data_IF_383287636046
#
_entry.id   IF_383287636046
#
_cell.length_a   1.000
_cell.length_b   1.000
_cell.length_c   1.000
_cell.angle_alpha   90.00
_cell.angle_beta   90.00
_cell.angle_gamma   90.00
#
_symmetry.space_group_name_H-M   'P 1'
#
loop_
_entity.id
_entity.type
_entity.pdbx_description
1 polymer ?
#
# COMPACT_ATOMS: atom_id res chain seq x y z
N UNK A 1 22.35 20.38 -5.52
CA UNK A 1 22.69 18.98 -5.53
C UNK A 1 21.76 18.64 -5.97
N UNK A 2 21.77 17.34 -6.97
CA UNK A 2 20.54 16.38 -7.63
C UNK A 2 20.19 15.27 -6.44
N UNK A 3 19.34 15.42 -5.79
CA UNK A 3 18.50 13.51 -4.98
C UNK A 3 18.56 12.85 -6.43
N UNK A 4 19.20 11.62 -5.45
CA UNK A 4 19.19 10.36 -6.40
C UNK A 4 17.94 9.41 -5.72
N UNK A 5 17.20 8.87 -6.32
CA UNK A 5 16.26 8.21 -5.82
C UNK A 5 16.31 7.09 -6.49
N UNK A 6 16.45 5.33 -5.94
CA UNK A 6 16.53 4.52 -6.28
C UNK A 6 15.20 3.39 -6.05
N UNK A 7 14.65 3.10 -7.05
CA UNK A 7 13.17 2.82 -6.98
C UNK A 7 13.83 0.93 -7.23
N UNK A 8 13.36 0.05 -6.23
CA UNK A 8 13.13 -1.17 -6.24
C UNK A 8 12.28 -1.62 -7.37
N UNK A 9 12.49 -3.35 -7.70
CA UNK A 9 11.17 -3.69 -8.62
C UNK A 9 10.23 -4.60 -7.60
N UNK A 10 9.21 -3.76 -7.78
CA UNK A 10 7.70 -4.51 -6.74
C UNK A 10 7.08 -5.92 -7.37
N UNK A 11 6.75 -6.67 -7.07
CA UNK A 11 5.81 -7.61 -7.60
C UNK A 11 4.43 -7.07 -7.23
N UNK A 12 3.37 -7.81 -8.41
CA UNK A 12 2.26 -7.28 -7.62
C UNK A 12 1.20 -8.14 -7.30
N UNK A 13 0.80 -7.88 -6.09
CA UNK A 13 0.02 -8.86 -5.33
C UNK A 13 -0.73 -9.98 -6.54
N UNK A 14 -1.16 -10.91 -5.98
CA UNK A 14 -1.57 -11.83 -7.07
C UNK A 14 -3.16 -11.72 -6.28
N UNK A 15 -3.43 -11.16 -5.69
CA UNK A 15 -5.21 -11.00 -5.54
C UNK A 15 -5.43 -9.68 -4.96
N UNK A 16 -6.06 -8.92 -5.18
CA UNK A 16 -6.76 -7.19 -4.23
C UNK A 16 -8.25 -7.28 -4.14
N UNK A 17 -8.32 -6.23 -3.19
CA UNK A 17 -9.80 -5.89 -3.03
C UNK A 17 -10.74 -5.13 -4.09
N UNK A 18 -11.66 -5.04 -3.94
CA UNK A 18 -12.73 -4.46 -4.56
C UNK A 18 -12.39 -2.81 -4.48
N UNK A 19 -12.00 -2.37 -2.88
CA UNK A 19 -11.52 -1.08 -2.81
C UNK A 19 -10.44 -0.65 -3.54
N UNK A 20 -9.49 -1.16 -3.62
CA UNK A 20 -8.01 -1.82 -4.40
C UNK A 20 -8.10 -1.23 -5.40
N UNK A 21 -9.64 -2.03 -6.20
CA UNK A 21 -9.36 -1.79 -7.77
C UNK A 21 -9.89 -0.84 -8.15
N UNK A 22 -11.30 0.11 -7.01
CA UNK A 22 -11.83 1.12 -7.48
C UNK A 22 -10.48 2.22 -7.31
N UNK A 23 -9.51 2.21 -6.29
CA UNK A 23 -8.40 2.97 -5.93
C UNK A 23 -7.51 3.19 -7.09
N UNK A 24 -7.12 2.19 -7.67
CA UNK A 24 -6.52 1.65 -8.84
C UNK A 24 -6.62 2.44 -10.02
N UNK A 25 -8.18 2.17 -10.14
CA UNK A 25 -8.71 2.84 -11.88
C UNK A 25 -9.02 4.26 -11.37
N UNK A 26 -9.29 4.77 -10.42
CA UNK A 26 -9.57 6.38 -9.86
C UNK A 26 -8.73 6.94 -9.81
N UNK A 27 -7.58 6.58 -9.35
CA UNK A 27 -6.18 7.34 -8.44
C UNK A 27 -4.82 6.96 -9.29
N UNK A 28 -4.75 5.49 -9.55
CA UNK A 28 -3.54 5.20 -10.24
C UNK A 28 -2.77 4.21 -9.37
N UNK A 29 -3.34 4.26 -7.64
CA UNK A 29 -3.05 3.34 -6.58
C UNK A 29 -2.63 2.08 -7.00
N UNK A 30 -1.83 1.60 -6.83
CA UNK A 30 -1.15 0.49 -6.98
C UNK A 30 -1.93 -0.33 -5.88
N UNK A 31 -2.28 -1.47 -5.87
CA UNK A 31 -2.74 -2.52 -5.20
C UNK A 31 -1.63 -2.76 -4.18
N UNK A 32 -1.92 -2.88 -2.73
CA UNK A 32 -0.91 -2.90 -1.22
C UNK A 32 -0.85 -4.05 -1.46
N UNK A 33 0.22 -4.53 -0.46
CA UNK A 33 0.78 -5.65 -0.31
C UNK A 33 1.60 -5.55 0.70
N UNK A 34 0.92 -6.33 2.34
CA UNK A 34 1.24 -6.39 3.01
C UNK A 34 1.68 -7.89 3.43
N UNK A 35 2.94 -8.16 4.84
CA UNK A 35 3.10 -9.54 5.17
C UNK A 35 2.99 -9.84 6.61
N UNK A 36 2.54 -10.92 6.62
CA UNK A 36 2.61 -10.96 7.79
C UNK A 36 4.05 -11.60 8.48
N UNK A 37 4.42 -12.47 9.81
CA UNK A 37 5.52 -12.19 10.21
C UNK A 37 5.98 -13.99 9.92
N UNK A 38 5.52 -14.41 8.99
CA UNK A 38 5.78 -15.46 8.53
C UNK A 38 6.11 -15.70 6.71
N UNK A 39 5.37 -14.34 6.35
CA UNK A 39 5.99 -13.76 5.03
C UNK A 39 4.82 -14.09 4.13
N UNK A 40 3.80 -14.70 4.48
CA UNK A 40 2.79 -14.76 3.45
C UNK A 40 2.03 -13.12 2.94
N UNK A 41 1.38 -13.32 2.32
CA UNK A 41 0.38 -12.31 1.50
C UNK A 41 -0.38 -12.22 2.77
N UNK A 42 -0.75 -10.84 3.22
CA UNK A 42 -1.15 -10.40 5.05
C UNK A 42 -2.33 -9.18 4.18
N UNK A 43 -3.15 -9.45 4.26
CA UNK A 43 -3.75 -8.28 3.61
C UNK A 43 -4.93 -7.96 4.62
N UNK A 44 -5.24 -6.44 5.26
CA UNK A 44 -6.29 -6.08 6.22
C UNK A 44 -7.57 -5.91 5.47
N UNK A 45 -8.20 -6.55 5.66
CA UNK A 45 -9.68 -6.83 5.24
C UNK A 45 -10.97 -5.54 5.57
N UNK A 46 -10.00 -4.59 6.99
CA UNK A 46 -10.48 -3.68 7.72
C UNK A 46 -9.24 -3.05 8.58
N UNK A 47 -10.26 -1.51 8.43
CA UNK A 47 -9.32 -0.35 9.17
C UNK A 47 -8.28 -0.90 11.03
N UNK A 48 -8.03 -2.15 10.85
CA UNK A 48 -7.32 -2.21 12.02
C UNK A 48 -6.01 -2.07 11.93
N UNK A 49 -5.81 -0.68 12.61
CA UNK A 49 -5.43 -0.62 13.52
C UNK A 49 -3.98 0.04 13.67
N UNK A 50 -2.83 -0.51 12.88
CA UNK A 50 -1.55 -0.84 12.90
C UNK A 50 -0.73 0.13 12.14
N UNK A 51 -1.22 1.02 10.91
CA UNK A 51 -0.98 1.96 10.18
C UNK A 51 0.40 2.69 10.59
N UNK A 52 1.09 2.72 11.85
CA UNK A 52 1.35 3.60 12.39
C UNK A 52 2.89 4.46 11.85
N UNK A 53 3.15 3.54 10.83
CA UNK A 53 4.62 3.47 9.52
C UNK A 53 5.01 3.66 8.28
N UNK A 54 4.02 3.36 7.81
CA UNK A 54 3.44 3.44 6.25
C UNK A 54 3.51 5.13 5.57
N UNK A 55 4.23 6.07 5.50
CA UNK A 55 3.93 7.15 4.85
C UNK A 55 3.44 7.34 3.52
N UNK A 56 2.60 6.34 2.92
CA UNK A 56 1.85 6.04 1.74
C UNK A 56 0.62 5.89 2.62
N UNK A 57 -0.53 6.75 2.23
CA UNK A 57 -1.70 6.10 2.55
C UNK A 57 -2.20 4.52 2.49
N UNK A 58 -1.85 3.99 3.42
CA UNK A 58 -2.38 2.36 3.22
C UNK A 58 -3.69 2.68 4.15
N UNK A 59 -4.71 3.54 3.03
CA UNK A 59 -6.07 4.14 3.76
C UNK A 59 -7.08 4.75 3.29
N UNK A 60 -8.15 4.71 3.46
CA UNK A 60 -9.05 5.55 2.54
C UNK A 60 -8.50 7.27 2.12
N UNK A 61 -7.57 7.56 2.83
CA UNK A 61 -7.00 9.01 2.43
C UNK A 61 -5.94 8.76 1.08
N UNK A 62 -6.56 10.36 0.43
CA UNK A 62 -5.78 10.38 -0.37
C UNK A 62 -4.93 11.32 -0.35
N UNK A 63 -3.06 11.38 -1.31
CA UNK A 63 -2.30 11.62 -1.18
C UNK A 63 -2.59 13.16 -2.26
N UNK A 64 -1.85 14.41 -1.69
CA UNK A 64 -1.71 15.24 -2.44
C UNK A 64 -1.39 14.83 -3.91
N UNK A 65 -0.87 14.33 -4.71
CA UNK A 65 -0.62 13.76 -5.75
C UNK A 65 -2.07 13.33 -5.97
N UNK A 66 -2.46 12.15 -5.31
CA UNK A 66 -3.37 11.25 -6.40
C UNK A 66 -4.21 12.62 -6.28
N UNK A 67 -4.95 13.40 -5.02
CA UNK A 67 -6.11 14.68 -5.27
C UNK A 67 -5.61 15.31 -6.59
N UNK A 68 -4.50 15.83 -6.80
CA UNK A 68 -3.53 16.53 -8.21
C UNK A 68 -4.36 15.77 -9.49
N UNK A 69 -3.80 14.40 -8.99
CA UNK A 69 -4.72 13.37 -10.56
C UNK A 69 -5.40 13.55 -10.34
N UNK A 70 -6.85 13.49 -9.63
CA UNK A 70 -7.96 13.61 -10.12
C UNK A 70 -8.84 14.99 -9.90
N UNK A 71 -8.01 15.98 -10.04
CA UNK A 71 -8.08 17.16 -10.09
C UNK A 71 -9.51 17.23 -8.63
N UNK A 72 -9.52 17.31 -7.64
CA UNK A 72 -9.83 16.98 -6.01
C UNK A 72 -9.39 18.62 -5.44
N UNK A 73 -9.74 18.57 -4.27
CA UNK A 73 -9.45 19.78 -3.42
C UNK A 73 -8.68 18.61 -2.49
N UNK A 74 -7.30 19.09 -1.66
CA UNK A 74 -6.62 18.31 -0.92
C UNK A 74 -7.34 17.55 0.24
N UNK A 75 -7.27 16.02 0.63
CA UNK A 75 -7.90 15.39 1.48
C UNK A 75 -7.83 15.70 2.89
N UNK A 76 -8.87 16.39 3.61
CA UNK A 76 -8.39 17.13 4.83
C UNK A 76 -8.33 15.31 5.84
N UNK A 77 -8.69 14.07 5.81
CA UNK A 77 -8.26 13.26 6.00
C UNK A 77 -7.32 12.97 6.29
N UNK A 78 -6.56 13.04 5.73
CA UNK A 78 -5.10 12.74 5.70
C UNK A 78 -4.11 13.46 7.19
N UNK A 79 -4.81 14.81 6.68
CA UNK A 79 -3.99 15.66 8.35
C UNK A 79 -4.88 15.35 9.11
N UNK A 80 -6.08 14.46 9.63
CA UNK A 80 -6.67 14.70 10.40
C UNK A 80 -6.01 12.90 11.40
N UNK A 81 -5.94 11.92 10.15
CA UNK A 81 -4.58 10.66 10.17
C UNK A 81 -3.57 11.15 10.64
N UNK A 82 -2.67 12.38 9.85
CA UNK A 82 -1.37 12.99 10.64
C UNK A 82 -1.50 13.05 12.05
N UNK A 83 -2.39 14.23 12.61
CA UNK A 83 -2.63 15.05 13.75
C UNK A 83 -2.75 13.50 14.63
N UNK A 84 -2.67 11.99 14.58
CA UNK A 84 -2.94 11.45 15.03
C UNK A 84 -4.40 11.02 16.13
N UNK A 85 -5.54 11.60 15.12
CA UNK A 85 -7.20 11.69 15.73
C UNK A 85 -7.52 10.84 15.03
N UNK A 86 -7.03 9.66 15.45
CA UNK A 86 -8.05 8.33 15.37
C UNK A 86 -9.51 8.52 15.72
N UNK A 87 -9.52 9.38 16.64
CA UNK A 87 -11.17 9.40 17.18
C UNK A 87 -12.00 10.12 16.39
N UNK A 88 -11.65 10.92 15.95
CA UNK A 88 -12.46 12.08 15.19
C UNK A 88 -13.26 11.31 13.74
N UNK A 89 -12.28 9.97 13.46
CA UNK A 89 -12.98 9.01 12.41
C UNK A 89 -13.51 8.02 12.98
N UNK A 90 -14.08 7.80 14.86
CA UNK A 90 -14.77 6.79 15.54
C UNK A 90 -15.99 7.15 15.32
N UNK A 91 -16.37 8.26 15.64
CA UNK A 91 -17.58 8.87 15.84
C UNK A 91 -18.64 8.61 14.50
N UNK A 92 -17.86 8.86 12.80
CA UNK A 92 -18.91 8.25 12.01
C UNK A 92 -18.82 6.66 11.77
N UNK A 93 -18.72 5.92 12.82
CA UNK A 93 -19.08 4.43 12.76
C UNK A 93 -19.57 3.63 13.77
N UNK A 94 -21.05 3.88 13.75
CA UNK A 94 -21.63 3.22 14.63
C UNK A 94 -21.34 1.94 15.07
N UNK A 95 -21.36 1.23 14.28
CA UNK A 95 -21.02 -0.42 14.04
C UNK A 95 -20.14 -0.92 14.69
N UNK A 96 -19.01 0.12 14.66
CA UNK A 96 -17.35 -0.47 15.49
C UNK A 96 -17.49 0.08 16.75
N UNK A 97 -18.12 0.51 17.10
CA UNK A 97 -18.25 1.17 18.85
C UNK A 97 -18.89 -0.04 19.37
N UNK A 98 -19.81 -0.78 18.96
CA UNK A 98 -19.50 -2.36 19.91
C UNK A 98 -18.80 -3.17 20.04
N UNK A 99 -18.02 -3.28 19.23
CA UNK A 99 -16.32 -4.51 19.37
C UNK A 99 -15.41 -3.58 20.21
N UNK A 100 -15.26 -1.98 20.47
CA UNK A 100 -14.23 -1.27 21.15
C UNK A 100 -14.76 -1.12 22.63
N UNK A 101 -16.13 -1.41 22.75
CA UNK A 101 -16.67 -1.07 24.39
C UNK A 101 -16.06 -2.47 25.33
N UNK A 102 -15.94 -3.41 24.59
CA UNK A 102 -15.19 -4.93 25.24
C UNK A 102 -13.74 -4.63 25.69
N UNK A 103 -12.84 -3.80 25.06
CA UNK A 103 -11.85 -3.70 25.12
C UNK A 103 -11.31 -1.86 26.11
N UNK A 104 -12.04 -1.31 26.41
CA UNK A 104 -11.91 0.10 27.42
C UNK A 104 -12.80 -0.29 28.55
N UNK A 105 -12.35 -0.54 29.57
CA UNK A 105 -12.28 -0.84 31.08
C UNK A 105 -11.45 0.03 31.76
N UNK A 106 -10.25 0.35 31.03
CA UNK A 106 -9.49 0.96 32.06
C UNK A 106 -9.01 2.38 31.10
N UNK A 107 -9.05 3.22 31.04
CA UNK A 107 -8.30 4.43 30.47
C UNK A 107 -9.00 5.63 31.23
N UNK A 108 -9.22 6.49 32.19
CA UNK A 108 -9.79 7.73 32.64
C UNK A 108 -9.11 8.38 32.24
N UNK A 109 -7.87 8.82 32.18
CA UNK A 109 -7.03 9.85 31.30
C UNK A 109 -7.07 10.03 29.45
N UNK A 110 -7.53 9.11 29.29
CA UNK A 110 -7.97 8.82 27.83
C UNK A 110 -8.70 10.11 26.84
N UNK A 111 -9.91 10.14 28.33
CA UNK A 111 -11.12 11.29 27.96
C UNK A 111 -10.93 12.29 28.27
N UNK A 112 -10.09 12.98 28.51
CA UNK A 112 -9.63 14.85 28.38
C UNK A 112 -8.99 14.96 27.66
N UNK A 113 -7.91 14.35 26.83
CA UNK A 113 -7.32 14.03 25.75
C UNK A 113 -8.37 14.24 24.44
N UNK A 114 -9.44 13.65 24.74
CA UNK A 114 -10.04 13.95 23.46
C UNK A 114 -11.59 15.39 23.39
N UNK A 115 -11.76 15.30 24.55
CA UNK A 115 -12.37 16.78 24.82
C UNK A 115 -11.99 18.14 23.86
N UNK A 116 -10.19 17.82 24.48
CA UNK A 116 -9.74 19.19 23.80
C UNK A 116 -9.26 19.24 22.49
N UNK A 117 -9.55 18.08 21.99
CA UNK A 117 -9.14 17.66 20.67
C UNK A 117 -10.14 17.83 19.99
N UNK A 118 -11.53 17.30 20.14
CA UNK A 118 -12.99 17.97 19.55
C UNK A 118 -12.76 19.51 19.27
N UNK A 119 -12.38 20.70 20.18
CA UNK A 119 -12.77 21.45 19.90
C UNK A 119 -11.92 22.16 18.60
N UNK A 120 -10.98 21.81 18.16
CA UNK A 120 -10.02 21.89 16.90
C UNK A 120 -10.36 21.47 16.08
N UNK A 121 -10.49 20.15 15.96
CA UNK A 121 -11.09 19.22 14.98
C UNK A 121 -12.39 19.44 14.16
N UNK A 122 -13.17 20.35 15.14
CA UNK A 122 -14.23 21.09 14.29
C UNK A 122 -14.24 21.23 13.12
N UNK A 123 -12.91 22.34 12.41
CA UNK A 123 -13.18 22.73 11.43
C UNK A 123 -12.71 21.78 10.69
N UNK A 124 -11.54 20.79 10.87
CA UNK A 124 -11.09 19.46 10.12
C UNK A 124 -12.02 18.58 9.90
N UNK A 125 -13.22 18.21 10.99
CA UNK A 125 -14.28 17.54 10.69
C UNK A 125 -15.65 17.95 9.26
N UNK A 126 -15.68 19.44 9.71
CA UNK A 126 -16.35 20.45 8.64
C UNK A 126 -16.00 20.44 7.35
N UNK A 127 -14.52 20.48 7.32
CA UNK A 127 -13.80 20.26 5.80
C UNK A 127 -13.80 18.82 5.55
N UNK A 128 -13.81 17.92 5.85
CA UNK A 128 -14.37 16.45 5.73
C UNK A 128 -15.80 16.36 4.85
N UNK A 129 -16.54 16.57 5.39
CA UNK A 129 -17.92 16.56 5.51
C UNK A 129 -18.34 17.69 3.96
N UNK A 130 -17.51 18.49 4.02
CA UNK A 130 -17.96 19.09 2.90
C UNK A 130 -17.15 18.72 1.34
N UNK A 131 -16.02 17.50 1.94
CA UNK A 131 -15.22 17.29 1.01
C UNK A 131 -15.92 15.53 0.29
N UNK A 132 -16.18 14.96 1.41
CA UNK A 132 -16.57 13.88 1.28
C UNK A 132 -17.79 13.71 -0.42
N UNK A 133 -19.05 14.65 -0.46
CA UNK A 133 -19.63 14.75 -1.63
C UNK A 133 -18.91 14.58 -2.18
N UNK A 134 -17.93 15.83 -2.52
CA UNK A 134 -16.97 15.75 -4.24
C UNK A 134 -16.39 14.50 -4.06
N UNK A 135 -15.47 13.89 -3.38
CA UNK A 135 -14.85 12.42 -3.87
C UNK A 135 -15.68 11.55 -4.39
N UNK A 136 -17.10 11.43 -3.55
CA UNK A 136 -18.10 10.44 -3.88
C UNK A 136 -18.82 10.43 -5.24
N UNK A 137 -19.02 12.19 -5.62
CA UNK A 137 -19.21 11.95 -7.13
C UNK A 137 -18.22 11.55 -8.05
N UNK A 138 -16.41 12.08 -7.52
CA UNK A 138 -15.56 11.31 -8.58
C UNK A 138 -15.59 10.39 -8.44
N UNK A 139 -15.97 9.50 -7.54
CA UNK A 139 -15.44 7.58 -7.81
C UNK A 139 -16.83 7.04 -8.49
N UNK A 140 -18.08 7.59 -8.31
CA UNK A 140 -19.08 7.31 -8.82
C UNK A 140 -19.06 6.51 -10.62
N UNK A 141 -18.53 7.40 -11.07
CA UNK A 141 -18.46 6.79 -12.35
C UNK A 141 -17.27 5.57 -12.55
N UNK A 142 -16.25 5.51 -12.23
CA UNK A 142 -15.51 4.64 -11.70
C UNK A 142 -16.41 3.17 -10.87
N UNK A 143 -16.98 3.67 -9.95
CA UNK A 143 -17.70 2.32 -9.09
C UNK A 143 -18.58 1.74 -10.53
N UNK A 144 -19.46 2.57 -11.14
CA UNK A 144 -20.37 2.12 -11.95
C UNK A 144 -20.02 1.60 -13.13
N UNK A 145 -18.25 2.30 -14.06
CA UNK A 145 -17.46 1.16 -14.67
C UNK A 145 -17.49 -0.42 -14.38
N UNK A 146 -16.58 -0.01 -13.17
CA UNK A 146 -16.54 -1.53 -12.18
C UNK A 146 -17.99 -2.67 -12.09
N UNK A 147 -18.57 -1.97 -11.91
CA UNK A 147 -19.83 -2.90 -11.57
C UNK A 147 -20.24 -3.56 -12.70
N UNK A 148 -20.17 -2.43 -13.54
CA UNK A 148 -20.87 -3.02 -14.90
C UNK A 148 -19.69 -3.99 -15.81
N UNK A 149 -18.66 -3.66 -15.56
CA UNK A 149 -17.25 -4.99 -15.33
C UNK A 149 -17.49 -6.59 -14.77
N UNK A 150 -17.85 -6.21 -14.02
CA UNK A 150 -17.91 -7.64 -13.13
C UNK A 150 -19.55 -8.10 -13.78
N UNK A 151 -20.30 -7.25 -13.53
CA UNK A 151 -21.67 -8.11 -14.32
C UNK A 151 -21.62 -8.89 -15.39
N UNK A 152 -20.59 -8.05 -16.04
CA UNK A 152 -20.56 -8.83 -17.74
C UNK A 152 -19.65 -10.31 -17.64
N UNK A 153 -19.41 -9.83 -16.44
CA UNK A 153 -17.93 -11.01 -16.60
C UNK A 153 -16.40 -10.97 -17.14
N UNK A 154 -16.42 -9.55 -17.23
CA UNK A 154 -15.14 -9.40 -18.11
C UNK A 154 -14.07 -9.24 -16.99
N UNK A 155 -14.44 -8.68 -15.95
CA UNK A 155 -13.36 -8.60 -14.93
C UNK A 155 -13.91 -10.14 -13.52
N UNK A 156 -13.17 -11.16 -13.18
CA UNK A 156 -13.84 -11.95 -12.42
C UNK A 156 -13.49 -11.90 -10.49
N UNK A 157 -13.97 -11.71 -10.02
CA UNK A 157 -14.13 -11.51 -8.47
C UNK A 157 -14.29 -13.18 -7.97
N UNK A 158 -14.14 -13.13 -6.51
CA UNK A 158 -14.28 -14.20 -5.72
C UNK A 158 -13.67 -13.71 -4.31
N UNK A 159 -14.98 -14.80 -3.61
CA UNK A 159 -15.41 -14.08 -1.98
C UNK A 159 -15.94 -15.11 -1.68
N UNK A 160 -16.28 -14.48 -0.11
CA UNK A 160 -16.99 -15.63 0.98
C UNK A 160 -18.13 -15.18 1.02
N UNK A 161 -19.27 -16.69 0.65
CA UNK A 161 -20.66 -16.46 0.51
C UNK A 161 -21.14 -16.76 1.97
N UNK A 162 -21.72 -16.15 2.83
CA UNK A 162 -22.27 -15.80 3.91
C UNK A 162 -23.78 -15.57 3.80
N UNK A 163 -24.61 -16.49 4.68
CA UNK A 163 -25.95 -17.08 4.31
C UNK A 163 -26.89 -15.78 5.39
N UNK A 164 -26.22 -14.59 5.35
CA UNK A 164 -26.68 -13.53 6.20
C UNK A 164 -26.62 -12.01 5.46
N UNK A 165 -27.79 -11.09 5.91
CA UNK A 165 -27.51 -9.87 5.41
C UNK A 165 -26.97 -8.91 6.47
N UNK A 166 -26.99 -8.88 7.58
CA UNK A 166 -26.53 -8.33 8.66
C UNK A 166 -25.08 -7.91 8.79
N UNK A 167 -24.75 -6.86 8.11
CA UNK A 167 -23.16 -6.29 8.51
C UNK A 167 -22.61 -6.61 9.82
N UNK A 168 -23.12 -6.46 10.50
CA UNK A 168 -22.48 -6.16 11.33
C UNK A 168 -21.80 -7.86 12.41
N UNK A 169 -22.69 -9.03 11.78
CA UNK A 169 -22.59 -10.44 12.42
C UNK A 169 -21.57 -11.04 10.92
N UNK A 170 -21.39 -10.40 9.57
CA UNK A 170 -21.36 -11.22 8.68
C UNK A 170 -19.64 -11.87 9.11
N UNK A 171 -18.76 -11.61 9.49
CA UNK A 171 -17.43 -11.41 9.81
C UNK A 171 -17.35 -12.55 11.38
N UNK A 172 -18.24 -12.32 12.06
CA UNK A 172 -18.44 -13.32 13.28
C UNK A 172 -18.92 -14.42 12.83
N UNK A 173 -20.16 -14.50 11.79
CA UNK A 173 -20.70 -15.56 11.22
C UNK A 173 -19.40 -16.50 10.16
N UNK A 174 -18.50 -15.45 9.59
CA UNK A 174 -17.41 -16.55 8.91
C UNK A 174 -16.11 -17.06 9.53
N UNK A 175 -16.66 -15.95 10.92
CA UNK A 175 -15.25 -16.66 12.52
C UNK A 175 -15.66 -17.88 12.59
N UNK A 176 -16.92 -18.30 13.25
CA UNK A 176 -18.16 -19.37 13.47
C UNK A 176 -18.15 -20.54 12.60
N UNK A 177 -18.09 -20.07 10.95
CA UNK A 177 -17.92 -21.24 10.61
C UNK A 177 -17.13 -21.75 9.76
N UNK A 178 -15.70 -21.32 10.62
CA UNK A 178 -14.30 -21.53 9.97
C UNK A 178 -13.53 -20.86 8.85
N UNK A 179 -14.17 -20.02 8.22
CA UNK A 179 -14.01 -19.12 7.16
C UNK A 179 -12.84 -18.74 7.59
N UNK A 180 -12.23 -17.95 6.60
CA UNK A 180 -10.91 -17.17 6.39
C UNK A 180 -10.83 -16.30 5.25
N UNK A 181 -10.18 -14.90 5.31
CA UNK A 181 -9.60 -14.34 4.05
C UNK A 181 -8.97 -14.92 3.39
N UNK A 182 -8.28 -15.47 3.53
CA UNK A 182 -7.07 -16.27 3.06
C UNK A 182 -7.29 -17.56 1.64
N UNK A 183 -8.13 -18.31 2.05
CA UNK A 183 -8.91 -19.07 1.42
C UNK A 183 -9.71 -18.45 0.04
N UNK A 184 -9.45 -19.06 -0.87
CA UNK A 184 -10.15 -18.71 -2.28
C UNK A 184 -11.25 -19.84 -2.15
N UNK A 185 -12.79 -19.30 -1.99
CA UNK A 185 -13.68 -20.07 -1.73
C UNK A 185 -14.41 -20.20 -3.29
N UNK A 186 -15.10 -19.37 -3.88
CA UNK A 186 -16.11 -19.49 -4.59
C UNK A 186 -15.80 -17.87 -5.80
N UNK A 187 -15.73 -17.85 -7.25
CA UNK A 187 -16.50 -16.89 -7.96
C UNK A 187 -17.76 -16.48 -7.37
N UNK A 188 -17.90 -15.35 -7.10
CA UNK A 188 -19.04 -14.60 -7.08
C UNK A 188 -19.81 -14.15 -8.81
N UNK A 189 -21.10 -14.78 -8.58
CA UNK A 189 -21.90 -15.23 -9.97
C UNK A 189 -22.11 -13.95 -10.87
N UNK A 190 -21.73 -13.43 -11.88
CA UNK A 190 -21.94 -11.95 -12.76
C UNK A 190 -23.10 -11.38 -13.09
N UNK A 191 -24.26 -12.43 -12.69
CA UNK A 191 -25.40 -11.83 -12.21
C UNK A 191 -25.87 -11.34 -11.04
N UNK A 192 -25.29 -11.25 -10.19
CA UNK A 192 -25.33 -11.33 -8.27
C UNK A 192 -24.98 -9.43 -8.51
N UNK A 193 -24.06 -9.13 -9.54
CA UNK A 193 -23.34 -7.58 -9.70
C UNK A 193 -24.51 -7.07 -9.29
N UNK A 194 -25.02 -5.95 -8.57
CA UNK A 194 -25.57 -4.49 -8.84
C UNK A 194 -24.95 -3.71 -7.69
N UNK A 195 -24.76 -2.63 -8.45
CA UNK A 195 -24.15 -1.08 -8.13
C UNK A 195 -24.48 -0.81 -6.40
N UNK A 196 -25.67 -0.73 -6.08
CA UNK A 196 -26.09 -0.22 -4.59
C UNK A 196 -26.21 -1.25 -4.01
N UNK A 197 -25.67 -2.52 -4.31
CA UNK A 197 -25.72 -3.67 -3.17
C UNK A 197 -24.19 -3.21 -2.71
N UNK A 198 -23.00 -3.16 -3.50
CA UNK A 198 -21.79 -2.97 -3.18
C UNK A 198 -21.31 -2.22 -2.09
N UNK A 199 -20.58 -2.47 -0.96
CA UNK A 199 -20.66 -2.13 -0.36
C UNK A 199 -18.56 -2.38 -0.53
N UNK A 200 -18.08 -0.98 -1.12
CA UNK A 200 -16.92 -0.81 -1.97
C UNK A 200 -15.70 -0.47 -0.71
N UNK A 201 -16.00 -0.46 0.11
CA UNK A 201 -14.93 0.43 1.41
C UNK A 201 -14.68 -0.97 1.89
N UNK A 202 -15.60 -1.91 2.16
CA UNK A 202 -15.21 -3.21 2.89
C UNK A 202 -15.03 -4.35 2.30
N UNK A 203 -15.43 -3.84 0.17
CA UNK A 203 -15.55 -5.01 -0.51
C UNK A 203 -16.38 -6.20 -0.19
N UNK A 204 -17.72 -5.46 0.54
CA UNK A 204 -18.57 -6.78 0.77
C UNK A 204 -19.69 -6.78 -0.81
N UNK A 205 -20.53 -7.81 -1.14
CA UNK A 205 -21.78 -7.48 -1.85
C UNK A 205 -23.19 -8.06 -1.20
N UNK A 206 -24.07 -7.36 -0.89
CA UNK A 206 -24.98 -7.53 0.23
C UNK A 206 -26.30 -7.90 -0.70
N UNK A 207 -26.70 -8.88 -0.60
CA UNK A 207 -28.48 -9.44 -0.77
C UNK A 207 -29.60 -9.62 0.56
N UNK A 208 -30.56 -9.74 -0.08
CA UNK A 208 -31.67 -10.31 1.33
C UNK A 208 -31.39 -11.43 1.78
N UNK A 209 -31.06 -12.21 1.14
CA UNK A 209 -30.82 -13.68 1.75
C UNK A 209 -29.69 -14.15 1.92
N UNK A 210 -27.95 -13.37 1.25
CA UNK A 210 -26.89 -14.06 1.56
C UNK A 210 -26.07 -12.80 0.74
N UNK A 211 -24.76 -12.56 1.83
CA UNK A 211 -23.86 -11.87 1.16
C UNK A 211 -22.73 -12.35 1.35
N UNK A 212 -21.59 -11.71 -0.03
CA UNK A 212 -20.37 -12.53 -0.12
C UNK A 212 -19.21 -10.97 0.43
N UNK A 213 -17.98 -11.60 1.29
CA UNK A 213 -17.35 -10.54 1.98
C UNK A 213 -15.86 -11.47 1.55
N UNK A 214 -15.27 -10.20 1.56
CA UNK A 214 -13.64 -10.24 1.56
C UNK A 214 -13.25 -10.38 -0.16
N UNK A 215 -14.37 -9.72 -0.76
CA UNK A 215 -14.34 -9.75 -1.97
C UNK A 215 -13.54 -9.20 -2.23
N UNK A 216 -12.07 -10.09 -3.62
CA UNK A 216 -11.07 -9.95 -4.14
C UNK A 216 -11.10 -10.12 -5.59
N UNK A 217 -9.83 -9.74 -6.75
CA UNK A 217 -9.76 -10.13 -7.99
C UNK A 217 -8.47 -10.10 -8.33
N UNK A 218 -8.15 -11.09 -9.20
CA UNK A 218 -6.79 -11.11 -9.75
C UNK A 218 -6.00 -9.75 -10.07
N UNK A 219 -4.69 -9.94 -9.91
CA UNK A 219 -4.48 -8.29 -9.99
C UNK A 219 -3.76 -7.98 -11.81
N UNK A 220 -3.49 -9.40 -12.12
CA UNK A 220 -3.06 -9.25 -13.70
C UNK A 220 -4.35 -9.29 -14.41
N UNK A 221 -5.21 -9.93 -13.94
CA UNK A 221 -6.31 -9.14 -14.87
C UNK A 221 -6.83 -7.96 -14.77
N UNK A 222 -7.22 -8.01 -13.52
CA UNK A 222 -6.98 -6.23 -13.43
C UNK A 222 -6.30 -5.04 -14.15
N UNK A 223 -5.00 -5.05 -14.17
CA UNK A 223 -4.13 -4.39 -14.28
C UNK A 223 -4.34 -4.56 -16.14
N UNK A 224 -4.07 -5.74 -16.28
CA UNK A 224 -4.96 -6.07 -18.16
C UNK A 224 -5.85 -5.25 -18.58
N UNK A 225 -7.39 -5.43 -17.63
CA UNK A 225 -8.54 -4.33 -18.09
C UNK A 225 -7.74 -3.17 -18.09
N UNK A 226 -7.54 -2.48 -16.85
CA UNK A 226 -7.66 -1.32 -16.48
C UNK A 226 -6.00 -1.11 -16.59
N UNK A 227 -5.43 -0.88 -17.56
CA UNK A 227 -3.85 -0.17 -17.90
C UNK A 227 -4.50 1.43 -17.47
N UNK A 228 -2.94 1.57 -16.90
CA UNK A 228 -2.67 3.26 -16.53
C UNK A 228 -2.80 3.72 -17.18
N UNK A 229 -3.78 4.68 -17.15
CA UNK A 229 -3.73 5.72 -18.24
C UNK A 229 -2.58 7.09 -18.04
N UNK A 230 -1.97 7.22 -16.87
CA UNK A 230 -1.08 7.70 -16.83
C UNK A 230 0.53 6.93 -16.24
N UNK A 231 0.96 6.24 -17.37
CA UNK A 231 2.52 6.08 -16.91
C UNK A 231 3.10 7.56 -16.76
N UNK A 232 3.60 7.53 -15.04
CA UNK A 232 4.89 8.43 -15.18
C UNK A 232 6.09 8.43 -16.34
N UNK A 233 5.90 8.83 -17.64
CA UNK A 233 7.01 9.49 -17.85
C UNK A 233 7.79 9.72 -17.36
N UNK A 234 8.98 9.30 -16.52
CA UNK A 234 10.00 9.59 -16.26
C UNK A 234 11.06 9.71 -16.85
N UNK A 235 11.40 10.92 -17.97
CA UNK A 235 12.79 10.31 -19.00
C UNK A 235 13.95 10.63 -18.15
N UNK A 236 14.10 10.82 -17.09
CA UNK A 236 15.49 10.13 -16.11
C UNK A 236 15.03 9.20 -14.90
N UNK A 237 14.70 8.09 -15.38
CA UNK A 237 14.76 6.96 -15.40
C UNK A 237 15.33 5.86 -15.69
N UNK A 238 16.40 5.52 -15.30
CA UNK A 238 17.88 4.39 -15.59
C UNK A 238 17.84 3.61 -14.97
N UNK A 239 17.73 2.29 -15.59
CA UNK A 239 17.80 1.02 -15.24
C UNK A 239 19.21 0.44 -14.33
N UNK A 240 19.23 0.44 -13.69
CA UNK A 240 20.69 0.11 -12.59
C UNK A 240 20.84 -1.00 -11.91
N UNK A 241 21.25 -1.91 -12.64
CA UNK A 241 21.27 -3.82 -11.97
C UNK A 241 20.03 -4.06 -11.32
N UNK A 242 19.41 -3.76 -12.16
CA UNK A 242 17.50 -4.72 -11.79
C UNK A 242 16.67 -3.64 -11.09
N UNK A 243 17.26 -2.44 -10.81
CA UNK A 243 16.86 -1.65 -9.88
C UNK A 243 16.62 -0.42 -11.14
N UNK A 244 15.83 0.98 -10.44
CA UNK A 244 15.59 2.02 -11.30
C UNK A 244 16.09 3.11 -10.75
N UNK A 245 17.02 4.15 -11.18
CA UNK A 245 17.03 5.15 -10.53
C UNK A 245 16.66 6.09 -11.35
N UNK A 246 15.86 7.53 -10.43
CA UNK A 246 15.22 8.43 -10.60
C UNK A 246 15.80 9.86 -10.24
N UNK A 247 16.69 10.67 -11.27
CA UNK A 247 17.17 11.73 -10.64
C UNK A 247 16.07 12.64 -10.89
N UNK A 248 16.40 13.42 -9.51
CA UNK A 248 15.32 14.82 -8.77
C UNK A 248 14.47 14.12 -8.68
N UNK A 249 13.90 13.31 -8.20
CA UNK A 249 12.70 12.97 -7.51
C UNK A 249 12.81 13.03 -5.86
N UNK A 250 11.90 13.77 -5.52
CA UNK A 250 11.97 14.22 -3.69
C UNK A 250 11.29 13.14 -3.56
N UNK A 251 11.83 12.05 -2.72
CA UNK A 251 10.87 10.93 -2.10
C UNK A 251 11.21 11.28 -0.72
N UNK A 252 10.15 11.08 -0.18
CA UNK A 252 9.67 11.15 1.59
C UNK A 252 10.28 9.64 1.41
N UNK A 253 11.31 9.34 2.49
CA UNK A 253 12.01 8.14 3.01
C UNK A 253 11.20 7.71 3.87
N UNK A 254 11.36 6.01 3.35
CA UNK A 254 10.85 4.66 4.62
C UNK A 254 11.18 3.66 3.89
N UNK A 255 12.11 3.20 4.78
CA UNK A 255 12.03 1.68 4.93
C UNK A 255 11.75 1.13 5.80
N UNK A 256 10.21 0.13 5.09
CA UNK A 256 10.13 -1.14 5.73
C UNK A 256 11.01 -2.27 6.06
N UNK A 257 11.03 -2.84 7.24
CA UNK A 257 11.94 -4.09 7.48
C UNK A 257 10.90 -5.25 7.40
N UNK A 258 10.74 -6.02 6.39
CA UNK A 258 9.70 -7.14 6.10
C UNK A 258 10.68 -8.46 6.28
N UNK A 259 10.80 -9.30 7.51
CA UNK A 259 11.40 -10.73 7.56
C UNK A 259 10.79 -12.00 7.26
N UNK A 260 11.34 -12.60 6.68
CA UNK A 260 10.59 -13.22 5.63
C UNK A 260 11.28 -14.85 5.78
N UNK A 261 10.66 -16.04 6.12
CA UNK A 261 10.43 -17.47 6.23
C UNK A 261 11.11 -18.21 4.94
N UNK A 262 12.40 -18.02 5.23
CA UNK A 262 13.72 -18.45 4.26
C UNK A 262 14.87 -18.33 4.79
N UNK A 263 16.05 -18.66 4.47
CA UNK A 263 17.51 -17.98 4.55
C UNK A 263 17.05 -16.51 4.56
N UNK A 264 17.51 -15.54 5.36
CA UNK A 264 16.65 -14.19 4.97
C UNK A 264 16.97 -13.00 3.88
N UNK A 265 16.48 -12.74 3.01
CA UNK A 265 17.24 -12.13 1.85
C UNK A 265 18.17 -11.21 2.32
N UNK A 266 19.21 -10.99 2.14
CA UNK A 266 19.71 -10.43 2.36
C UNK A 266 19.78 -9.14 2.05
N UNK A 267 20.62 -8.20 3.12
CA UNK A 267 20.13 -6.23 2.74
C UNK A 267 20.40 -5.54 1.48
N UNK A 268 20.24 -6.23 0.06
CA UNK A 268 20.95 -5.94 -0.97
C UNK A 268 20.62 -4.39 -1.03
N UNK A 269 19.52 -3.65 -1.11
CA UNK A 269 18.92 -2.27 -0.96
C UNK A 269 19.74 -1.22 0.16
N UNK A 270 19.79 -1.72 1.33
CA UNK A 270 20.73 -1.02 1.84
C UNK A 270 22.34 -1.01 1.76
N UNK A 271 22.68 -2.20 0.92
CA UNK A 271 24.45 -2.51 -0.07
C UNK A 271 23.73 -1.05 -0.75
N UNK A 272 22.78 -1.63 -1.91
CA UNK A 272 23.10 -0.42 -2.98
C UNK A 272 23.23 1.08 -2.57
N UNK A 273 22.01 1.45 -1.70
CA UNK A 273 21.60 2.89 -1.09
C UNK A 273 23.41 3.30 -0.37
N UNK A 274 24.14 2.53 -0.34
CA UNK A 274 25.51 2.66 0.41
C UNK A 274 26.62 2.93 -0.86
N UNK A 275 26.45 2.21 -1.86
CA UNK A 275 27.27 2.11 -2.79
C UNK A 275 26.84 3.37 -3.45
N UNK A 276 25.74 3.82 -3.69
CA UNK A 276 24.99 5.37 -4.37
C UNK A 276 25.87 6.31 -4.08
N UNK A 277 25.91 6.01 -2.02
CA UNK A 277 26.29 7.15 -1.15
C UNK A 277 28.00 7.81 -1.36
N UNK A 278 28.43 6.25 -1.21
CA UNK A 278 30.32 6.76 -1.98
C UNK A 278 30.48 7.04 -3.50
N UNK A 279 29.52 6.58 -4.54
CA UNK A 279 29.98 7.07 -5.86
C UNK A 279 29.45 9.10 -5.85
N UNK A 280 28.50 9.16 -4.87
CA UNK A 280 27.85 10.59 -5.06
C UNK A 280 29.11 11.64 -4.14
N UNK A 281 29.55 10.91 -3.11
CA UNK A 281 30.73 11.68 -2.03
C UNK A 281 32.01 11.45 -2.94
N UNK A 282 32.60 10.69 -3.61
CA UNK A 282 33.38 10.35 -4.52
C UNK A 282 34.56 9.34 -3.52
N UNK A 283 34.37 8.97 -2.47
CA UNK A 283 34.81 7.85 -1.35
C UNK A 283 34.64 6.30 -2.18
N UNK A 284 34.22 5.98 -3.23
CA UNK A 284 34.36 4.99 -4.24
C UNK A 284 36.07 4.46 -4.32
N UNK A 285 36.38 3.28 -4.33
CA UNK A 285 37.63 3.24 -4.46
C UNK A 285 37.14 2.87 -6.15
N UNK A 286 38.71 3.25 -6.58
CA UNK A 286 38.86 3.08 -8.04
C UNK A 286 39.24 1.61 -9.13
N UNK A 287 39.57 0.87 -8.04
CA UNK A 287 39.48 -0.54 -8.22
C UNK A 287 38.20 -1.33 -7.62
N UNK A 288 37.77 -1.92 -8.28
CA UNK A 288 36.79 -3.04 -7.76
C UNK A 288 36.79 -3.78 -7.29
N UNK A 289 38.17 -4.63 -7.22
CA UNK A 289 38.34 -5.25 -5.76
C UNK A 289 38.55 -4.56 -4.27
N UNK A 290 39.01 -3.73 -4.58
CA UNK A 290 38.93 -2.58 -3.24
C UNK A 290 38.12 -2.25 -2.93
N UNK A 291 37.14 -1.68 -3.82
CA UNK A 291 35.55 -1.63 -3.37
C UNK A 291 34.81 -2.93 -2.74
N UNK A 292 35.00 -4.25 -3.18
CA UNK A 292 34.44 -5.44 -2.80
C UNK A 292 34.94 -5.88 -1.16
N UNK A 293 36.49 -5.34 -0.84
CA UNK A 293 37.14 -5.59 0.63
C UNK A 293 35.94 -4.68 1.56
N UNK A 294 35.88 -3.94 1.23
CA UNK A 294 35.10 -2.74 1.68
C UNK A 294 33.82 -2.54 2.15
N UNK A 295 32.94 -2.81 0.94
CA UNK A 295 32.00 -3.53 1.15
C UNK A 295 31.61 -4.25 1.80
N UNK A 296 32.47 -5.10 1.84
CA UNK A 296 32.39 -6.86 2.35
C UNK A 296 32.07 -6.67 3.80
N UNK A 297 33.23 -6.01 4.18
CA UNK A 297 33.60 -5.37 5.76
C UNK A 297 32.63 -4.48 6.53
N UNK A 298 32.24 -3.39 5.26
CA UNK A 298 30.77 -2.78 5.73
C UNK A 298 29.51 -3.42 5.99
N UNK A 299 29.20 -4.12 4.59
CA UNK A 299 28.16 -5.19 4.82
C UNK A 299 27.73 -6.00 6.09
N UNK A 300 28.98 -6.68 6.80
CA UNK A 300 29.44 -7.14 7.64
C UNK A 300 29.32 -6.39 9.33
N UNK A 301 29.64 -5.52 9.50
CA UNK A 301 29.58 -4.07 10.32
C UNK A 301 28.15 -4.07 10.41
N UNK A 302 27.60 -3.27 9.46
CA UNK A 302 26.22 -3.14 8.84
C UNK A 302 24.87 -3.65 9.74
N UNK A 303 25.57 -5.26 9.04
CA UNK A 303 24.14 -5.82 9.23
C UNK A 303 24.16 -7.23 10.10
N UNK A 304 25.32 -7.39 10.17
CA UNK A 304 25.72 -8.69 10.88
C UNK A 304 26.29 -9.94 9.66
N UNK A 305 25.80 -9.59 9.07
CA UNK A 305 25.71 -10.71 7.84
C UNK A 305 26.88 -11.21 7.02
N UNK A 306 28.01 -12.03 7.17
CA UNK A 306 28.82 -12.83 6.36
C UNK A 306 28.03 -12.80 4.79
N UNK A 307 29.01 -11.64 3.91
CA UNK A 307 28.55 -12.30 2.68
C UNK A 307 29.99 -12.77 1.68
N UNK A 308 29.58 -13.53 0.36
CA UNK A 308 30.86 -13.56 -0.51
C UNK A 308 31.32 -12.69 -0.97
N UNK A 309 32.49 -12.21 -1.43
CA UNK A 309 33.16 -11.45 -2.37
C UNK A 309 32.60 -11.70 -3.30
N UNK A 310 32.29 -12.98 -4.20
CA UNK A 310 31.67 -12.85 -5.66
C UNK A 310 30.31 -12.09 -5.67
N UNK A 311 29.53 -12.66 -4.86
CA UNK A 311 27.83 -12.12 -4.37
C UNK A 311 27.88 -10.14 -4.05
N UNK A 312 28.74 -9.78 -3.73
CA UNK A 312 29.22 -8.06 -3.68
C UNK A 312 30.06 -7.72 -5.34
N UNK A 313 30.70 -8.47 -5.76
CA UNK A 313 31.24 -8.10 -7.04
C UNK A 313 30.53 -8.34 -8.15
N UNK A 314 29.11 -9.07 -8.30
CA UNK A 314 28.12 -9.56 -8.99
C UNK A 314 26.95 -7.70 -8.83
N UNK A 315 27.21 -7.68 -7.79
CA UNK A 315 26.25 -6.36 -7.37
C UNK A 315 26.89 -5.14 -7.95
N UNK A 316 28.17 -4.99 -7.38
CA UNK A 316 29.11 -4.29 -7.56
C UNK A 316 29.29 -3.92 -9.32
N UNK A 317 29.06 -4.50 -10.38
CA UNK A 317 29.73 -4.44 -11.23
C UNK A 317 28.68 -3.38 -12.07
N UNK A 318 27.44 -3.56 -12.09
CA UNK A 318 27.06 -2.68 -13.20
C UNK A 318 27.44 -1.04 -12.74
N UNK A 319 27.32 -0.58 -11.74
CA UNK A 319 28.01 0.69 -10.92
C UNK A 319 29.00 0.87 -11.47
N UNK A 320 30.10 0.08 -11.56
CA UNK A 320 31.68 0.39 -11.97
C UNK A 320 31.71 0.34 -13.39
N UNK A 321 30.92 -0.42 -14.28
CA UNK A 321 30.89 -0.75 -15.80
C UNK A 321 29.78 0.71 -16.60
N UNK A 322 28.78 1.51 -15.57
CA UNK A 322 28.27 2.56 -16.14
C UNK A 322 28.70 4.15 -15.54
N UNK A 323 29.44 4.17 -14.41
CA UNK A 323 29.99 5.20 -14.07
C UNK A 323 31.54 5.57 -13.90
N UNK A 324 32.38 4.42 -13.76
CA UNK A 324 33.87 4.66 -13.60
C UNK A 324 34.50 4.61 -15.12
N UNK A 325 33.86 3.66 -16.28
CA UNK A 325 33.87 4.15 -17.37
C UNK A 325 33.53 5.67 -18.27
N UNK A 326 32.73 5.99 -17.49
CA UNK A 326 32.54 7.80 -18.33
C UNK A 326 33.46 8.71 -17.46
N UNK A 327 33.91 8.40 -16.69
CA UNK A 327 35.02 9.43 -15.84
C UNK A 327 36.39 9.48 -16.82
N UNK A 328 36.52 8.27 -17.02
CA UNK A 328 38.05 8.51 -18.03
C UNK A 328 38.44 8.86 -19.18
N UNK A 329 36.91 9.32 -19.80
CA UNK A 329 37.08 10.36 -21.43
C UNK A 329 36.66 11.44 -21.28
N UNK A 330 37.90 12.40 -20.96
CA UNK A 330 38.26 13.67 -20.57
C UNK A 330 37.22 14.54 -22.44
#
# INVERSE_FOLDING_TARGET
MKQLTILSRVYPPKKCFLSEVLYWRAFGRFPEMGWDSDGNDYRFVTENFYADKIPIPSGKELSEEECKYANLPNDPRLNIAAAGSRTALMEEFPASAGKIHRLQVKQEGFIQELDDFSLKDGTLAQEAEKWLPIFEDYVDEFQSEIALDLRKGKLKAYGTEIQDHDYNKLYDIAEEQGKNERELIDEVPAKNWVSREIDWDYSVLKKRDMSFIWIHVDVKEMLKLYPPKMLIKNKDIQSLGGSYAVANSVVHRTFSKSILGGRPPKPWEVFHVEVARRFRDGDMPQKKEAAIAELAEWFIKKTGNKISRSAIGEKLKPYYDELMKKTETP
#
